data_IF_142938045531
#
_entry.id   IF_142938045531
#
_cell.length_a   1.000
_cell.length_b   1.000
_cell.length_c   1.000
_cell.angle_alpha   90.00
_cell.angle_beta   90.00
_cell.angle_gamma   90.00
#
_symmetry.space_group_name_H-M   'P 1'
#
loop_
_entity.id
_entity.type
_entity.pdbx_description
1 polymer ?
#
# COMPACT_ATOMS: atom_id res chain seq x y z
N UNK A 1 -37.51 16.09 0.02
CA UNK A 1 -36.86 15.29 -0.82
C UNK A 1 -35.51 15.19 -0.29
N UNK A 2 -34.83 15.56 0.41
CA UNK A 2 -33.69 15.76 1.58
C UNK A 2 -33.86 14.47 2.85
N UNK A 3 -35.17 14.75 3.34
CA UNK A 3 -35.72 13.86 4.88
C UNK A 3 -35.84 12.52 4.00
N UNK A 4 -36.68 12.18 2.84
CA UNK A 4 -36.64 10.28 2.56
C UNK A 4 -35.32 10.16 2.33
N UNK A 5 -34.30 11.04 1.77
CA UNK A 5 -32.67 10.05 1.76
C UNK A 5 -32.38 10.43 3.10
N UNK A 6 -32.27 10.90 3.97
CA UNK A 6 -31.89 10.34 5.06
C UNK A 6 -32.13 9.44 6.06
N UNK A 7 -33.89 9.29 5.59
CA UNK A 7 -34.16 8.46 6.20
C UNK A 7 -34.08 6.77 5.76
N UNK A 8 -33.92 6.98 4.44
CA UNK A 8 -33.60 5.68 3.83
C UNK A 8 -31.80 5.37 4.19
N UNK A 9 -31.15 6.19 3.70
CA UNK A 9 -29.97 6.24 4.56
C UNK A 9 -29.69 5.38 5.84
N UNK A 10 -30.40 6.23 6.58
CA UNK A 10 -30.43 5.23 8.53
C UNK A 10 -31.05 4.04 8.38
N UNK A 11 -31.72 3.61 7.39
CA UNK A 11 -32.64 2.19 7.54
C UNK A 11 -31.47 1.31 6.94
N UNK A 12 -30.82 1.51 6.18
CA UNK A 12 -29.44 0.95 5.11
C UNK A 12 -28.68 0.18 6.60
N UNK A 13 -27.90 1.44 7.09
CA UNK A 13 -26.98 1.20 7.60
C UNK A 13 -27.34 1.01 9.21
N UNK A 14 -28.70 1.11 9.14
CA UNK A 14 -29.30 -0.09 10.75
C UNK A 14 -29.31 -1.40 9.82
N UNK A 15 -29.83 -1.78 8.64
CA UNK A 15 -30.31 -3.22 8.17
C UNK A 15 -28.47 -3.66 7.67
N UNK A 16 -27.58 -2.69 7.92
CA UNK A 16 -26.24 -3.26 7.42
C UNK A 16 -25.32 -3.55 9.02
N UNK A 17 -26.15 -2.76 9.82
CA UNK A 17 -25.38 -3.24 11.16
C UNK A 17 -26.31 -4.18 11.86
N UNK A 18 -27.21 -4.90 11.47
CA UNK A 18 -27.97 -5.82 12.08
C UNK A 18 -27.72 -7.13 11.34
N UNK A 19 -27.69 -7.33 10.09
CA UNK A 19 -26.61 -7.89 9.29
C UNK A 19 -25.13 -8.17 9.99
N UNK A 20 -24.19 -7.53 10.16
CA UNK A 20 -23.34 -7.73 10.67
C UNK A 20 -23.14 -7.99 12.39
N UNK A 21 -23.88 -7.90 12.95
CA UNK A 21 -24.54 -8.36 14.52
C UNK A 21 -25.08 -9.92 14.35
N UNK A 22 -25.78 -10.26 13.17
CA UNK A 22 -25.74 -11.66 13.18
C UNK A 22 -24.73 -12.46 12.85
N UNK A 23 -23.96 -11.88 12.13
CA UNK A 23 -22.95 -12.97 11.49
C UNK A 23 -21.64 -12.88 12.18
N UNK A 24 -22.06 -11.99 12.87
CA UNK A 24 -20.43 -11.79 13.72
C UNK A 24 -20.93 -12.88 15.40
N UNK A 25 -22.43 -13.08 15.46
CA UNK A 25 -22.82 -13.76 16.70
C UNK A 25 -22.55 -15.25 15.94
N UNK A 26 -23.11 -15.08 14.72
CA UNK A 26 -23.23 -17.05 14.33
C UNK A 26 -21.42 -17.32 14.35
N UNK A 27 -20.84 -16.55 13.91
CA UNK A 27 -19.11 -16.97 14.09
C UNK A 27 -18.63 -16.83 15.01
N UNK A 28 -18.81 -16.19 16.39
CA UNK A 28 -18.65 -16.30 17.68
C UNK A 28 -19.04 -17.14 18.07
N UNK A 29 -20.33 -18.39 17.92
CA UNK A 29 -20.31 -19.24 18.30
C UNK A 29 -19.81 -20.45 17.66
N UNK A 30 -19.86 -20.45 16.65
CA UNK A 30 -19.04 -21.13 15.28
C UNK A 30 -17.58 -21.15 16.06
N UNK A 31 -16.56 -20.32 16.39
CA UNK A 31 -15.20 -20.41 16.55
C UNK A 31 -15.24 -21.35 17.94
N UNK A 32 -16.23 -20.82 19.06
CA UNK A 32 -16.08 -21.84 19.91
C UNK A 32 -16.05 -23.55 20.07
N UNK A 33 -16.99 -23.71 18.68
CA UNK A 33 -16.82 -25.19 18.34
C UNK A 33 -15.73 -25.67 17.91
N UNK A 34 -15.73 -24.89 16.84
CA UNK A 34 -14.27 -24.61 15.91
C UNK A 34 -12.46 -24.80 16.80
N UNK A 35 -12.49 -23.92 17.95
CA UNK A 35 -11.62 -24.27 18.90
C UNK A 35 -11.92 -25.52 19.45
N UNK A 36 -12.87 -25.90 20.26
CA UNK A 36 -12.72 -27.34 20.59
C UNK A 36 -12.62 -28.78 19.69
N UNK A 37 -13.03 -28.73 18.54
CA UNK A 37 -12.49 -29.58 17.32
C UNK A 37 -11.04 -29.67 16.82
N UNK A 38 -10.61 -28.27 16.90
CA UNK A 38 -9.46 -28.29 17.24
C UNK A 38 -8.49 -28.88 18.26
N UNK A 39 -8.98 -28.73 19.35
CA UNK A 39 -8.25 -28.85 20.62
C UNK A 39 -8.39 -30.94 20.62
N UNK A 40 -9.49 -31.37 19.90
CA UNK A 40 -9.78 -33.20 19.83
C UNK A 40 -9.11 -33.12 18.84
N UNK A 41 -8.81 -32.80 18.01
CA UNK A 41 -7.69 -33.19 16.65
C UNK A 41 -6.32 -33.33 17.22
N UNK A 42 -6.24 -32.39 17.87
CA UNK A 42 -4.13 -32.05 18.40
C UNK A 42 -3.92 -33.13 19.34
N UNK A 43 -5.37 -33.35 20.42
CA UNK A 43 -5.23 -34.59 21.21
C UNK A 43 -5.00 -35.86 21.08
N UNK A 44 -5.83 -35.93 20.11
CA UNK A 44 -6.02 -37.43 19.01
C UNK A 44 -4.87 -37.65 17.94
N UNK A 45 -3.90 -36.45 17.61
CA UNK A 45 -2.49 -36.77 16.84
C UNK A 45 -1.60 -37.02 18.17
N UNK A 46 -1.74 -36.81 18.85
CA UNK A 46 -0.47 -36.99 20.01
C UNK A 46 -0.92 -38.62 20.49
N UNK A 47 -1.99 -39.14 20.57
CA UNK A 47 -2.27 -40.61 20.94
C UNK A 47 -1.92 -41.20 19.72
N UNK A 48 -2.31 -41.06 18.38
CA UNK A 48 -2.10 -41.61 17.18
C UNK A 48 -0.82 -41.83 17.21
N UNK A 49 0.35 -40.67 17.76
CA UNK A 49 1.93 -41.22 17.87
C UNK A 49 1.94 -42.26 18.57
N UNK A 50 1.74 -41.85 20.19
CA UNK A 50 2.08 -42.77 21.09
C UNK A 50 1.47 -44.08 20.78
N UNK A 51 0.41 -44.46 20.21
CA UNK A 51 -0.25 -45.55 19.77
C UNK A 51 0.64 -46.68 18.72
N UNK A 52 1.14 -45.28 17.87
CA UNK A 52 2.13 -45.90 16.27
C UNK A 52 3.65 -46.35 16.98
N UNK A 53 3.83 -45.42 17.79
CA UNK A 53 5.02 -46.21 18.65
C UNK A 53 5.08 -47.32 19.58
N UNK A 54 3.96 -47.27 20.24
CA UNK A 54 4.23 -48.59 21.20
C UNK A 54 3.70 -49.59 20.15
N UNK A 55 3.05 -49.80 19.18
CA UNK A 55 2.87 -50.80 18.03
C UNK A 55 4.09 -51.23 17.29
N UNK A 56 4.89 -49.93 16.73
CA UNK A 56 6.51 -50.57 16.25
C UNK A 56 7.16 -51.20 17.66
N UNK A 57 7.12 -50.61 18.76
CA UNK A 57 7.74 -51.22 20.41
C UNK A 57 7.60 -52.43 20.21
N UNK A 58 6.44 -53.31 19.57
CA UNK A 58 6.05 -54.64 20.24
C UNK A 58 6.88 -55.24 18.90
N UNK A 59 7.69 -54.94 17.47
CA UNK A 59 8.23 -55.87 17.02
C UNK A 59 9.11 -54.91 16.73
N UNK A 60 10.01 -54.09 17.24
CA UNK A 60 11.33 -53.32 16.56
C UNK A 60 11.89 -53.02 18.16
N UNK A 61 13.12 -52.60 18.05
CA UNK A 61 13.62 -52.06 18.71
C UNK A 61 12.97 -50.76 19.73
N UNK A 62 13.55 -50.38 20.85
CA UNK A 62 13.06 -48.79 21.42
C UNK A 62 13.32 -47.84 20.11
N UNK A 63 15.07 -48.27 19.52
CA UNK A 63 15.43 -46.47 19.09
C UNK A 63 14.89 -46.74 17.51
N UNK A 64 15.00 -48.21 16.44
CA UNK A 64 14.31 -48.43 15.54
C UNK A 64 12.72 -47.61 15.75
N UNK A 65 12.07 -48.10 16.58
CA UNK A 65 10.56 -47.34 16.52
C UNK A 65 10.34 -45.93 16.73
N UNK A 66 11.41 -45.20 17.37
CA UNK A 66 11.49 -43.95 17.43
C UNK A 66 11.89 -43.20 16.11
N UNK A 67 12.86 -43.77 15.53
CA UNK A 67 13.79 -43.18 14.18
C UNK A 67 12.34 -43.63 13.50
N UNK A 68 12.02 -44.66 13.04
CA UNK A 68 10.92 -44.84 12.04
C UNK A 68 9.59 -43.46 12.02
N UNK A 69 9.48 -43.55 13.38
CA UNK A 69 8.33 -42.58 13.58
C UNK A 69 8.95 -41.05 13.57
N UNK A 70 9.79 -40.95 13.88
CA UNK A 70 10.54 -39.35 13.46
C UNK A 70 10.71 -39.40 12.01
N UNK A 71 10.87 -40.30 11.25
CA UNK A 71 11.29 -40.76 9.45
C UNK A 71 9.58 -40.23 9.45
N UNK A 72 8.55 -40.60 9.79
CA UNK A 72 7.34 -40.32 9.50
C UNK A 72 6.94 -38.97 9.60
N UNK A 73 6.54 -38.68 10.41
CA UNK A 73 6.54 -37.39 11.20
C UNK A 73 7.63 -36.31 10.00
N UNK A 74 8.56 -36.20 10.02
CA UNK A 74 9.42 -35.62 9.30
C UNK A 74 8.71 -35.55 7.73
N UNK A 75 8.23 -36.91 6.99
CA UNK A 75 7.36 -36.90 5.75
C UNK A 75 6.38 -35.89 5.69
N UNK A 76 5.78 -35.83 7.02
CA UNK A 76 4.33 -35.77 6.72
C UNK A 76 4.24 -34.02 6.98
N UNK A 77 5.39 -33.32 7.83
CA UNK A 77 5.75 -32.30 8.13
C UNK A 77 6.39 -31.28 6.53
N UNK A 78 7.02 -32.25 5.82
CA UNK A 78 7.73 -31.89 4.60
C UNK A 78 6.21 -31.47 3.56
N UNK A 79 5.31 -32.51 3.64
CA UNK A 79 3.83 -32.77 2.71
C UNK A 79 2.93 -31.43 2.53
N UNK A 80 2.77 -31.20 4.22
CA UNK A 80 2.40 -29.88 4.83
C UNK A 80 2.88 -28.94 4.67
N UNK A 81 4.25 -28.79 4.59
CA UNK A 81 5.15 -27.55 4.30
C UNK A 81 4.68 -27.16 2.52
N UNK A 82 4.58 -28.34 1.54
CA UNK A 82 4.76 -28.16 0.68
C UNK A 82 3.40 -27.55 0.12
N UNK A 83 1.98 -28.29 0.34
CA UNK A 83 0.77 -27.89 0.45
C UNK A 83 0.90 -26.27 1.22
N UNK A 84 1.59 -26.24 2.06
CA UNK A 84 0.93 -24.76 2.68
C UNK A 84 1.28 -23.26 1.65
N UNK A 85 2.81 -24.24 1.23
CA UNK A 85 3.82 -23.57 0.55
C UNK A 85 2.76 -22.94 -1.14
N UNK A 86 2.05 -23.82 -1.43
CA UNK A 86 0.71 -23.94 -2.87
C UNK A 86 -0.61 -22.88 -2.42
N UNK A 87 -0.77 -22.75 -1.29
CA UNK A 87 -1.28 -22.06 -1.00
C UNK A 87 -1.70 -20.76 -0.89
N UNK A 88 -2.46 -20.23 -2.65
CA UNK A 88 -2.99 -19.09 -3.06
C UNK A 88 -2.98 -17.53 -1.70
N UNK A 89 -2.71 -16.47 -1.86
CA UNK A 89 -3.24 -15.48 -0.79
C UNK A 89 -4.53 -15.45 -1.64
N UNK A 90 -5.27 -15.45 -0.42
CA UNK A 90 -7.00 -15.30 -0.70
C UNK A 90 -6.86 -14.30 -1.62
N UNK A 91 -8.08 -14.09 -1.72
CA UNK A 91 -8.93 -12.74 -2.30
C UNK A 91 -8.98 -10.99 -1.81
N UNK A 92 -8.78 -11.26 -0.45
CA UNK A 92 -8.11 -10.03 0.00
C UNK A 92 -6.79 -9.54 -0.35
N UNK A 93 -5.92 -10.58 -0.46
CA UNK A 93 -4.07 -10.28 -1.04
C UNK A 93 -4.36 -9.47 -2.41
N UNK A 94 -5.65 -10.30 -3.48
CA UNK A 94 -5.66 -9.85 -4.65
C UNK A 94 -6.85 -8.32 -5.35
N UNK A 95 -7.31 -8.28 -3.66
CA UNK A 95 -7.78 -6.63 -3.44
C UNK A 95 -6.74 -5.54 -2.93
N UNK A 96 -5.82 -6.34 -2.57
CA UNK A 96 -4.70 -5.48 -1.72
C UNK A 96 -3.57 -4.86 -2.78
N UNK A 97 -3.80 -5.64 -3.82
CA UNK A 97 -2.52 -5.81 -4.84
C UNK A 97 -3.24 -4.72 -5.86
N UNK A 98 -4.54 -4.84 -5.93
CA UNK A 98 -5.10 -4.04 -6.98
C UNK A 98 -5.34 -2.46 -6.44
N UNK A 99 -5.23 -2.28 -5.11
CA UNK A 99 -5.21 -0.98 -4.37
C UNK A 99 -3.84 -0.48 -4.72
N UNK A 100 -2.97 -1.53 -4.18
CA UNK A 100 -1.82 -0.83 -4.23
C UNK A 100 -1.27 -0.83 -5.65
N UNK A 101 -1.51 -1.38 -6.92
CA UNK A 101 -1.80 -1.13 -8.52
C UNK A 101 -2.13 0.44 -8.43
N UNK A 102 -3.40 1.00 -8.31
CA UNK A 102 -4.07 1.96 -8.18
C UNK A 102 -3.44 2.67 -7.19
N UNK A 103 -3.14 2.67 -6.60
CA UNK A 103 -1.84 3.95 -6.14
C UNK A 103 -0.69 4.45 -6.24
N UNK A 104 -0.45 3.15 -6.96
CA UNK A 104 1.54 3.23 -7.71
C UNK A 104 0.86 4.19 -9.03
N UNK A 105 -0.38 3.39 -9.91
CA UNK A 105 -0.97 4.23 -10.97
C UNK A 105 -1.12 6.02 -11.00
N UNK A 106 -1.87 6.33 -9.76
CA UNK A 106 -2.02 7.76 -9.57
C UNK A 106 -0.51 8.32 -9.28
N UNK A 107 0.20 8.15 -8.62
CA UNK A 107 1.74 8.80 -8.23
C UNK A 107 2.55 8.69 -9.56
N UNK A 108 2.03 7.83 -10.79
CA UNK A 108 3.00 7.55 -11.53
C UNK A 108 2.25 8.64 -12.55
N UNK A 109 1.56 8.99 -12.50
CA UNK A 109 0.54 9.98 -13.47
C UNK A 109 0.49 11.40 -12.94
N UNK A 110 0.59 11.72 -11.52
CA UNK A 110 1.12 12.82 -10.85
C UNK A 110 2.24 13.47 -10.91
N UNK A 111 3.07 12.18 -11.18
CA UNK A 111 5.31 12.54 -11.53
C UNK A 111 5.49 13.15 -12.54
N UNK A 112 4.65 12.44 -13.76
CA UNK A 112 4.45 13.17 -15.33
C UNK A 112 3.92 14.14 -15.31
N UNK A 113 2.67 14.68 -14.79
CA UNK A 113 2.26 15.80 -14.77
C UNK A 113 3.30 17.07 -14.44
N UNK A 114 3.74 16.68 -13.03
CA UNK A 114 4.77 17.45 -12.24
C UNK A 114 5.99 17.76 -13.13
N UNK A 115 6.26 16.96 -13.94
CA UNK A 115 7.72 17.03 -14.62
C UNK A 115 7.45 17.39 -16.22
N UNK A 116 6.17 17.65 -16.66
CA UNK A 116 5.34 18.81 -17.64
C UNK A 116 5.59 20.13 -17.36
N UNK A 117 4.60 20.56 -16.30
CA UNK A 117 4.84 21.90 -15.48
C UNK A 117 5.81 22.21 -15.69
N UNK A 118 7.27 21.42 -14.37
CA UNK A 118 8.18 21.82 -14.32
C UNK A 118 8.98 22.39 -16.06
N UNK A 119 8.65 21.54 -17.24
CA UNK A 119 9.27 21.52 -18.02
C UNK A 119 8.62 22.55 -18.98
N UNK A 120 7.60 23.32 -18.78
CA UNK A 120 7.05 24.52 -18.84
C UNK A 120 7.39 25.38 -18.30
N UNK A 121 7.40 25.61 -16.85
CA UNK A 121 7.83 26.34 -16.29
C UNK A 121 9.46 27.17 -16.56
N UNK A 122 10.37 26.14 -17.02
CA UNK A 122 11.27 26.14 -17.10
C UNK A 122 11.97 26.93 -18.42
N UNK A 123 10.86 26.57 -19.65
CA UNK A 123 11.00 27.29 -20.93
C UNK A 123 10.26 28.78 -20.79
N UNK A 124 9.35 28.89 -19.69
CA UNK A 124 8.72 30.48 -19.77
C UNK A 124 10.23 31.16 -19.05
N UNK A 125 10.55 30.44 -17.97
CA UNK A 125 11.80 31.02 -17.60
C UNK A 125 13.02 31.99 -18.47
N UNK A 126 13.58 30.37 -19.90
CA UNK A 126 14.04 30.75 -20.40
C UNK A 126 13.65 31.76 -21.60
N UNK A 127 12.22 32.09 -21.73
CA UNK A 127 12.16 32.93 -22.59
C UNK A 127 11.78 34.11 -21.38
N UNK A 128 11.79 34.38 -20.89
CA UNK A 128 11.74 35.57 -20.00
C UNK A 128 13.28 36.17 -20.15
N UNK A 129 13.93 35.31 -19.61
CA UNK A 129 15.71 35.75 -19.79
C UNK A 129 16.11 36.28 -21.20
N UNK A 130 15.60 35.66 -22.31
CA UNK A 130 15.56 35.68 -23.54
C UNK A 130 15.23 37.40 -23.61
N UNK A 131 13.84 37.40 -23.60
CA UNK A 131 12.95 38.73 -23.33
C UNK A 131 13.86 39.84 -22.81
N UNK A 132 14.53 39.50 -21.76
CA UNK A 132 14.80 40.42 -20.66
C UNK A 132 16.52 41.09 -21.35
N UNK A 133 17.36 39.85 -21.41
CA UNK A 133 18.98 39.93 -22.59
C UNK A 133 18.59 40.47 -23.87
N UNK A 134 17.49 40.37 -24.58
CA UNK A 134 16.58 41.08 -25.80
C UNK A 134 16.76 42.60 -25.44
N UNK A 135 15.92 43.21 -24.17
CA UNK A 135 15.37 44.24 -24.09
C UNK A 135 16.78 45.09 -23.48
N UNK A 136 17.75 44.19 -22.91
CA UNK A 136 19.25 45.18 -22.40
C UNK A 136 20.58 44.87 -24.01
N UNK A 137 20.04 44.44 -24.80
CA UNK A 137 21.36 43.99 -26.08
C UNK A 137 20.72 45.12 -27.14
N UNK A 138 19.50 45.19 -27.06
CA UNK A 138 18.51 45.94 -28.12
C UNK A 138 18.25 47.71 -27.93
N UNK A 139 19.35 48.24 -27.89
CA UNK A 139 19.36 49.70 -28.35
C UNK A 139 17.91 50.61 -28.27
N UNK A 140 17.01 50.30 -27.47
CA UNK A 140 15.71 50.80 -27.62
C UNK A 140 15.18 51.70 -26.21
N UNK A 141 16.08 51.46 -25.49
CA UNK A 141 15.46 52.65 -24.02
C UNK A 141 15.90 53.31 -23.41
N UNK A 142 15.84 54.82 -23.80
CA UNK A 142 16.23 55.76 -23.09
C UNK A 142 17.26 56.48 -22.07
N UNK A 143 18.59 54.97 -21.84
CA UNK A 143 19.36 55.98 -20.95
C UNK A 143 20.42 56.75 -22.13
N UNK A 144 20.27 56.55 -22.79
CA UNK A 144 21.78 57.67 -23.85
C UNK A 144 20.47 58.26 -23.60
N UNK A 145 19.54 59.16 -23.73
CA UNK A 145 18.42 60.35 -23.75
C UNK A 145 18.89 61.07 -22.31
N UNK A 146 18.75 60.22 -21.59
CA UNK A 146 19.05 60.66 -20.08
C UNK A 146 20.28 61.09 -19.33
N UNK A 147 21.55 60.94 -20.45
CA UNK A 147 22.47 61.00 -19.84
C UNK A 147 22.83 62.78 -19.78
N UNK A 148 22.95 63.16 -21.33
CA UNK A 148 22.99 64.87 -21.09
C UNK A 148 21.54 65.97 -19.95
N UNK A 149 20.53 65.10 -19.61
CA UNK A 149 19.87 65.67 -18.68
C UNK A 149 20.86 65.80 -17.53
N UNK A 150 20.96 64.78 -16.69
CA UNK A 150 21.61 64.43 -15.65
C UNK A 150 22.74 65.35 -15.75
N UNK A 151 23.87 65.62 -16.97
CA UNK A 151 24.96 66.21 -16.89
C UNK A 151 24.66 67.84 -17.00
N UNK A 152 23.69 68.14 -17.64
CA UNK A 152 23.13 69.26 -17.37
C UNK A 152 22.77 70.12 -16.50
N UNK A 153 21.81 68.95 -15.25
CA UNK A 153 21.66 69.57 -13.94
C UNK A 153 22.28 69.93 -13.27
N UNK A 154 23.65 69.06 -13.44
CA UNK A 154 24.86 68.97 -12.50
C UNK A 154 25.85 69.90 -12.89
N UNK A 155 25.82 70.77 -14.06
CA UNK A 155 26.67 71.66 -14.34
C UNK A 155 25.45 72.93 -13.88
N UNK A 156 24.41 72.82 -14.00
CA UNK A 156 24.02 74.31 -14.03
C UNK A 156 23.67 74.68 -12.13
N UNK A 157 23.64 73.01 -11.48
CA UNK A 157 24.56 73.43 -9.58
C UNK A 157 25.75 73.45 -9.48
N UNK A 158 26.47 73.69 -10.27
CA UNK A 158 28.30 73.83 -9.88
C UNK A 158 28.59 75.44 -10.31
N UNK A 159 26.92 75.93 -11.08
CA UNK A 159 27.54 77.58 -11.28
C UNK A 159 26.82 78.58 -10.88
N UNK A 160 26.33 78.08 -9.51
CA UNK A 160 25.79 78.71 -8.72
C UNK A 160 26.52 78.94 -7.55
#
# INVERSE_FOLDING_TARGET
MHEDFNAKMKLLIKSEKALLSLEMRKKSRQTIWVALALLAVLITLIMVNITAYLYLSTAQSNLESAAILTGLNLGVAILFFVMAARQDRGAEAASIEDIRDFAWKQVSTDIDEVKQNVTEFKNSVVKVKKTVDSFTTGDAFGIKKVLPIITTLIDLNKRK
#
